data_IF_408869756431
#
_entry.id   IF_408869756431
#
_cell.length_a   1.000
_cell.length_b   1.000
_cell.length_c   1.000
_cell.angle_alpha   90.00
_cell.angle_beta   90.00
_cell.angle_gamma   90.00
#
_symmetry.space_group_name_H-M   'P 1'
#
loop_
_entity.id
_entity.type
_entity.pdbx_description
1 polymer ?
#
# COMPACT_ATOMS: atom_id res chain seq x y z
N UNK A 1 46.34 2.49 27.86
CA UNK A 1 45.95 3.23 26.81
C UNK A 1 44.44 2.24 26.19
N UNK A 2 43.63 3.38 26.80
CA UNK A 2 42.12 1.98 26.80
C UNK A 2 41.64 2.78 25.12
N UNK A 3 40.95 1.75 24.51
CA UNK A 3 40.50 2.16 23.43
C UNK A 3 39.08 2.23 23.64
N UNK A 4 38.57 3.58 23.16
CA UNK A 4 37.00 3.97 23.40
C UNK A 4 36.09 3.27 22.14
N UNK A 5 35.27 2.64 22.58
CA UNK A 5 34.11 2.02 21.58
C UNK A 5 33.14 2.98 21.64
N UNK A 6 33.29 3.50 20.21
CA UNK A 6 31.73 4.29 19.97
C UNK A 6 30.52 3.48 20.43
N UNK A 7 30.02 4.29 20.39
CA UNK A 7 28.20 3.82 21.00
C UNK A 7 27.56 3.61 19.29
N UNK A 8 27.56 2.30 18.97
CA UNK A 8 26.19 2.12 17.59
C UNK A 8 25.23 2.74 18.18
N UNK A 9 24.99 3.27 17.23
CA UNK A 9 23.45 3.89 17.64
C UNK A 9 22.61 3.31 16.66
N UNK A 10 22.01 2.13 17.73
CA UNK A 10 20.82 1.01 17.68
C UNK A 10 19.58 1.40 18.01
N UNK A 11 18.20 1.45 16.79
CA UNK A 11 17.35 1.75 16.53
C UNK A 11 16.28 0.58 16.86
N UNK A 12 15.95 0.28 17.76
CA UNK A 12 14.50 -0.43 17.83
C UNK A 12 13.36 -0.10 17.08
N UNK A 13 13.22 -0.99 16.24
CA UNK A 13 12.26 -1.24 15.35
C UNK A 13 10.93 -2.01 15.91
N UNK A 14 9.68 -1.70 16.30
CA UNK A 14 8.70 -2.26 16.94
C UNK A 14 8.52 -3.01 15.52
N UNK A 15 9.06 -4.87 16.06
CA UNK A 15 8.20 -6.12 14.97
C UNK A 15 6.72 -6.23 15.39
N UNK A 16 6.31 -5.91 14.09
CA UNK A 16 4.54 -6.26 13.61
C UNK A 16 4.00 -7.12 14.12
N UNK A 17 5.30 -8.39 14.45
CA UNK A 17 4.38 -9.87 15.05
C UNK A 17 5.31 -10.55 15.75
N UNK A 18 6.21 -9.91 16.69
CA UNK A 18 7.19 -10.82 17.51
C UNK A 18 8.24 -9.67 18.47
N UNK A 19 8.90 -10.59 19.16
CA UNK A 19 10.26 -9.86 19.93
C UNK A 19 11.02 -8.92 18.85
N UNK A 20 11.11 -7.63 19.72
CA UNK A 20 12.13 -6.80 18.96
C UNK A 20 13.29 -7.01 17.78
N UNK A 21 13.62 -7.14 16.80
CA UNK A 21 14.70 -7.56 15.83
C UNK A 21 15.91 -6.12 16.18
N UNK A 22 17.33 -6.37 16.85
CA UNK A 22 17.90 -5.32 16.24
C UNK A 22 18.80 -5.75 15.33
N UNK A 23 18.22 -4.66 14.16
CA UNK A 23 18.51 -4.20 12.90
C UNK A 23 19.91 -3.71 12.87
N UNK A 24 21.30 -4.37 12.53
CA UNK A 24 21.81 -3.33 12.43
C UNK A 24 21.95 -2.05 11.11
N UNK A 25 22.40 -1.22 11.80
CA UNK A 25 22.02 0.49 11.02
C UNK A 25 22.78 0.14 9.74
N UNK A 26 22.17 -0.55 8.60
CA UNK A 26 23.07 -0.48 7.83
C UNK A 26 23.46 0.80 7.48
N UNK A 27 24.71 1.25 7.26
CA UNK A 27 25.51 2.59 6.71
C UNK A 27 25.69 2.31 5.15
N UNK A 28 25.07 0.74 4.60
CA UNK A 28 25.78 0.92 3.22
C UNK A 28 24.42 0.16 2.00
N UNK A 29 23.62 0.65 2.05
CA UNK A 29 22.76 0.76 0.56
C UNK A 29 21.70 1.98 0.61
N UNK A 30 21.58 2.85 -0.33
CA UNK A 30 20.42 3.62 -1.21
C UNK A 30 19.38 2.38 -0.77
N UNK A 31 18.58 3.12 -0.20
CA UNK A 31 17.48 2.28 -0.28
C UNK A 31 16.55 2.90 -1.88
N UNK A 32 16.78 1.81 -2.75
CA UNK A 32 15.42 1.72 -4.29
C UNK A 32 14.38 1.51 -3.95
N UNK A 33 13.45 1.24 -2.45
CA UNK A 33 12.53 0.62 -1.91
C UNK A 33 11.76 2.17 -1.57
N UNK A 34 10.36 2.60 -2.74
CA UNK A 34 9.82 3.34 -2.86
C UNK A 34 9.35 3.74 -1.14
N UNK A 35 9.29 4.46 -0.45
CA UNK A 35 9.17 4.69 0.83
C UNK A 35 6.91 5.10 0.76
N UNK A 36 6.87 3.81 1.43
CA UNK A 36 5.32 4.14 1.95
C UNK A 36 4.51 3.87 3.16
N UNK A 37 5.66 5.03 3.55
CA UNK A 37 5.29 5.79 4.58
C UNK A 37 4.48 7.47 4.13
N UNK A 38 2.95 7.11 4.39
CA UNK A 38 2.44 8.20 3.93
C UNK A 38 2.71 9.52 4.86
N UNK A 39 2.78 9.30 6.46
CA UNK A 39 3.24 10.17 7.27
C UNK A 39 4.78 11.09 7.14
N UNK A 40 5.57 9.93 6.83
CA UNK A 40 6.98 10.41 6.22
C UNK A 40 6.82 11.67 5.06
N UNK A 41 6.53 11.01 4.01
CA UNK A 41 5.83 12.04 2.67
C UNK A 41 5.38 13.25 3.33
N UNK A 42 4.35 13.51 3.97
CA UNK A 42 3.83 14.69 4.28
C UNK A 42 4.26 15.24 5.07
N UNK A 43 5.35 14.84 6.18
CA UNK A 43 6.39 15.60 6.55
C UNK A 43 7.66 16.44 6.37
N UNK A 44 7.82 15.89 4.85
CA UNK A 44 9.04 15.88 3.77
C UNK A 44 8.22 17.49 3.48
N UNK A 45 7.19 17.21 2.49
CA UNK A 45 6.57 18.23 1.63
C UNK A 45 6.07 19.60 2.93
N UNK A 46 6.09 19.31 3.75
CA UNK A 46 5.79 20.25 5.00
C UNK A 46 6.83 20.92 5.77
N UNK A 47 7.93 20.26 5.63
CA UNK A 47 9.32 20.86 6.02
C UNK A 47 10.10 21.34 4.78
N UNK A 48 10.07 21.04 3.44
CA UNK A 48 10.28 21.38 1.95
C UNK A 48 9.50 22.89 2.08
N UNK A 49 8.53 22.99 2.79
CA UNK A 49 7.80 24.46 2.49
C UNK A 49 8.73 25.51 3.50
N UNK A 50 8.22 25.66 4.40
CA UNK A 50 9.46 25.95 5.48
C UNK A 50 9.53 25.43 6.50
N UNK A 51 11.01 24.88 6.82
CA UNK A 51 12.17 26.45 7.11
C UNK A 51 13.08 25.77 5.52
N UNK A 52 12.32 24.04 4.96
CA UNK A 52 12.93 24.35 3.50
C UNK A 52 14.13 23.59 3.41
N UNK A 53 14.07 22.51 2.41
CA UNK A 53 16.09 21.71 2.18
C UNK A 53 16.40 22.34 1.19
N UNK A 54 17.64 21.78 1.28
CA UNK A 54 18.78 22.18 0.18
C UNK A 54 19.73 21.28 0.24
N UNK A 55 20.07 20.87 -1.32
CA UNK A 55 21.01 19.61 -1.86
C UNK A 55 22.38 19.97 -2.04
N UNK A 56 23.37 19.61 -1.63
CA UNK A 56 24.81 19.78 -2.30
C UNK A 56 25.05 19.23 -3.51
N UNK A 57 25.25 19.43 -4.75
CA UNK A 57 25.43 19.14 -6.03
C UNK A 57 26.00 18.01 -6.28
N UNK A 58 27.33 18.28 -5.40
CA UNK A 58 28.54 17.19 -5.54
C UNK A 58 28.21 15.89 -4.79
N UNK A 59 27.74 16.01 -4.35
CA UNK A 59 27.59 14.83 -2.76
C UNK A 59 25.83 14.16 -2.61
N UNK A 60 24.82 15.19 -3.72
CA UNK A 60 23.71 14.23 -3.68
C UNK A 60 23.56 14.36 -2.13
N UNK A 61 23.87 15.54 -1.15
CA UNK A 61 23.42 14.92 0.28
C UNK A 61 22.33 16.22 0.42
N UNK A 62 21.62 15.69 1.06
CA UNK A 62 19.86 16.27 2.07
C UNK A 62 20.37 16.96 2.56
N UNK A 63 20.42 18.44 3.11
CA UNK A 63 20.56 19.22 4.67
C UNK A 63 18.93 19.95 4.80
N UNK A 64 18.42 20.22 6.13
CA UNK A 64 17.66 20.76 6.49
C UNK A 64 18.07 22.44 7.07
N UNK A 65 17.37 23.52 6.71
CA UNK A 65 17.76 24.85 6.66
C UNK A 65 17.51 24.85 8.12
N UNK A 66 18.46 25.70 8.93
CA UNK A 66 17.44 25.93 9.94
C UNK A 66 16.95 27.53 10.22
N UNK A 67 15.61 27.54 11.01
CA UNK A 67 15.16 28.18 10.45
C UNK A 67 15.75 30.24 11.16
N UNK A 68 16.35 29.25 12.60
CA UNK A 68 17.29 31.07 12.66
C UNK A 68 18.21 31.23 12.14
N UNK A 69 18.87 30.31 11.40
CA UNK A 69 20.03 30.90 10.62
C UNK A 69 19.91 30.16 9.36
N UNK A 70 19.23 30.99 8.05
CA UNK A 70 18.93 30.46 6.69
C UNK A 70 20.53 29.64 6.14
N UNK A 71 21.98 30.28 6.99
CA UNK A 71 22.66 29.71 6.47
C UNK A 71 23.86 28.66 6.95
N UNK A 72 22.82 28.33 8.35
CA UNK A 72 23.46 26.64 8.57
C UNK A 72 22.33 25.81 8.43
N UNK A 73 22.71 24.90 8.29
CA UNK A 73 22.16 23.61 7.95
C UNK A 73 22.41 22.66 8.78
N UNK A 74 21.07 21.79 9.22
CA UNK A 74 21.64 20.36 9.77
C UNK A 74 21.94 18.76 8.35
N UNK A 75 22.44 17.89 8.71
CA UNK A 75 22.45 17.13 8.07
C UNK A 75 21.10 15.95 8.49
N UNK A 76 20.24 15.61 7.64
CA UNK A 76 19.22 14.63 7.83
C UNK A 76 19.50 13.69 7.87
N UNK A 77 18.76 12.85 8.64
CA UNK A 77 18.85 11.34 8.66
C UNK A 77 19.10 10.72 7.19
N UNK A 78 19.59 9.32 7.30
CA UNK A 78 19.12 8.76 5.37
C UNK A 78 17.74 8.12 5.00
N UNK A 79 17.15 7.64 6.24
CA UNK A 79 15.51 7.82 5.61
C UNK A 79 14.77 8.76 4.92
N UNK A 80 14.84 9.76 5.29
CA UNK A 80 14.91 11.44 5.06
C UNK A 80 15.38 11.64 3.73
N UNK A 81 16.27 12.05 3.96
CA UNK A 81 17.69 12.30 2.41
C UNK A 81 17.04 11.52 1.33
N UNK A 82 16.59 9.64 1.55
CA UNK A 82 16.25 9.06 0.38
C UNK A 82 15.16 9.41 0.00
N UNK A 83 13.50 9.71 1.11
CA UNK A 83 12.46 10.17 0.82
C UNK A 83 12.66 11.29 -0.44
N UNK A 84 13.42 12.41 0.30
CA UNK A 84 13.56 13.53 -0.51
C UNK A 84 13.84 13.13 -2.19
N UNK A 85 15.14 12.61 -2.32
CA UNK A 85 15.31 12.10 -3.25
C UNK A 85 14.13 11.49 -4.11
N UNK A 86 13.37 10.59 -3.34
CA UNK A 86 12.59 9.75 -4.70
C UNK A 86 11.19 10.60 -4.81
N UNK A 87 11.29 11.89 -3.98
CA UNK A 87 10.09 12.79 -4.22
C UNK A 87 10.39 13.80 -5.74
N UNK A 88 12.09 14.35 -5.46
CA UNK A 88 12.41 14.56 -6.57
C UNK A 88 11.85 13.99 -8.15
N UNK A 89 12.89 12.46 -8.01
CA UNK A 89 12.63 11.44 -9.31
C UNK A 89 11.21 11.25 -9.78
N UNK A 90 10.08 11.42 -8.74
CA UNK A 90 8.70 11.24 -9.19
C UNK A 90 8.12 12.92 -9.43
N UNK A 91 8.76 14.01 -9.48
CA UNK A 91 8.41 15.21 -9.46
C UNK A 91 7.39 15.51 -8.41
N UNK A 92 7.22 15.43 -7.30
CA UNK A 92 6.64 16.10 -6.36
C UNK A 92 7.90 17.12 -5.60
N UNK A 93 8.61 17.37 -5.65
CA UNK A 93 9.65 18.27 -5.58
C UNK A 93 10.53 18.48 -6.42
N UNK A 94 10.74 20.12 -6.59
CA UNK A 94 11.96 20.16 -7.81
C UNK A 94 12.91 21.07 -6.95
N UNK A 95 13.98 20.76 -8.19
CA UNK A 95 15.32 21.67 -7.72
C UNK A 95 15.24 23.25 -7.96
N UNK A 96 15.12 24.45 -7.18
CA UNK A 96 15.28 25.46 -7.01
C UNK A 96 16.55 25.95 -7.10
N UNK A 97 16.68 27.48 -6.76
CA UNK A 97 18.05 28.24 -7.23
C UNK A 97 19.19 27.83 -6.10
N UNK A 98 20.70 28.46 -6.70
CA UNK A 98 21.43 28.09 -5.91
C UNK A 98 21.97 28.68 -4.38
N UNK A 99 22.44 28.35 -3.76
CA UNK A 99 22.46 28.47 -2.62
C UNK A 99 24.28 28.44 -2.27
N UNK A 100 24.47 28.95 -1.26
CA UNK A 100 25.83 28.56 -0.50
C UNK A 100 25.37 28.25 0.88
N UNK A 101 25.85 26.94 1.32
CA UNK A 101 25.69 26.65 2.63
C UNK A 101 27.41 26.53 3.20
N UNK A 102 27.04 26.52 4.92
CA UNK A 102 28.37 26.35 5.52
C UNK A 102 27.79 24.86 6.44
N UNK A 103 28.39 24.14 6.23
CA UNK A 103 28.16 23.07 7.79
C UNK A 103 29.31 21.82 8.18
N UNK A 104 29.51 22.06 9.40
CA UNK A 104 30.97 21.74 9.62
C UNK A 104 32.65 22.25 8.87
N UNK A 105 32.16 23.39 9.12
CA UNK A 105 33.70 24.62 8.45
C UNK A 105 33.60 24.50 7.43
N UNK A 106 33.44 23.52 6.08
CA UNK A 106 32.96 23.70 5.30
C UNK A 106 31.55 24.34 4.00
N UNK A 107 32.34 24.81 3.19
CA UNK A 107 31.02 26.15 2.49
C UNK A 107 31.18 25.74 1.31
N UNK A 108 30.50 25.28 0.74
CA UNK A 108 29.88 24.66 -0.96
C UNK A 108 28.16 24.97 -1.59
N UNK A 109 28.38 24.93 -2.75
CA UNK A 109 27.42 25.31 -3.88
C UNK A 109 26.16 24.02 -3.00
N UNK A 110 25.11 24.44 -3.32
CA UNK A 110 23.93 23.70 -3.01
C UNK A 110 22.52 24.08 -3.61
N UNK A 111 21.59 23.37 -4.23
CA UNK A 111 20.52 24.26 -4.84
C UNK A 111 19.16 24.00 -3.84
N UNK A 112 18.58 24.67 -3.77
CA UNK A 112 16.96 24.79 -2.82
C UNK A 112 16.29 23.82 -3.24
N UNK A 113 15.36 23.33 -2.29
CA UNK A 113 14.50 22.51 -2.74
C UNK A 113 12.66 22.83 -2.53
N UNK A 114 12.13 22.75 -3.85
CA UNK A 114 10.92 23.57 -4.03
C UNK A 114 9.75 22.66 -4.05
N UNK A 115 9.00 23.07 -3.16
CA UNK A 115 7.24 22.35 -3.27
C UNK A 115 6.40 22.73 -4.48
N UNK A 116 6.24 22.05 -5.51
CA UNK A 116 5.38 22.91 -6.83
C UNK A 116 4.18 23.22 -6.61
N UNK A 117 2.97 23.60 -7.24
CA UNK A 117 2.32 24.40 -6.28
C UNK A 117 1.26 22.84 -6.06
N UNK A 118 0.91 21.47 -7.18
CA UNK A 118 0.12 20.71 -7.31
C UNK A 118 0.68 20.09 -6.27
N UNK A 119 2.17 19.42 -5.92
CA UNK A 119 2.47 18.77 -4.71
C UNK A 119 2.04 19.81 -3.34
N UNK A 120 1.67 21.27 -3.58
CA UNK A 120 1.31 21.82 -2.12
C UNK A 120 -0.09 21.13 -2.21
N UNK A 121 -0.90 21.82 -3.02
CA UNK A 121 -1.87 21.50 -3.21
C UNK A 121 -2.93 19.91 -3.06
N UNK A 122 -1.49 19.14 -2.93
CA UNK A 122 -1.92 17.83 -2.81
C UNK A 122 -2.04 17.32 -0.92
N UNK A 123 -0.57 18.12 -0.78
CA UNK A 123 -0.48 18.03 0.80
C UNK A 123 -1.39 18.67 1.55
N UNK A 124 -2.09 19.65 1.48
CA UNK A 124 -3.16 20.15 1.86
C UNK A 124 -4.73 19.77 1.72
N UNK A 125 -4.88 19.07 0.55
CA UNK A 125 -5.73 18.07 0.93
C UNK A 125 -5.82 17.05 1.51
N UNK A 126 -4.23 16.49 1.53
CA UNK A 126 -4.45 15.17 2.63
C UNK A 126 -4.59 15.80 3.62
N UNK A 127 -3.69 16.94 4.61
CA UNK A 127 -4.02 17.29 5.88
C UNK A 127 -5.39 17.89 6.06
N UNK A 128 -6.64 17.64 4.82
CA UNK A 128 -7.82 18.24 5.53
C UNK A 128 -8.71 17.13 5.60
N UNK A 129 -7.92 15.37 5.18
CA UNK A 129 -8.62 14.23 5.26
C UNK A 129 -9.02 13.81 6.85
N UNK A 130 -9.76 14.04 7.31
CA UNK A 130 -10.18 13.75 8.99
C UNK A 130 -9.26 12.66 9.18
N UNK A 131 -8.72 12.14 10.26
CA UNK A 131 -8.29 11.08 10.78
C UNK A 131 -9.77 9.90 10.64
N UNK A 132 -9.50 8.83 10.46
CA UNK A 132 -10.67 8.44 10.47
C UNK A 132 -10.84 7.82 11.84
N UNK A 133 -12.35 8.33 12.77
CA UNK A 133 -12.55 7.99 13.80
C UNK A 133 -11.86 6.43 14.52
N UNK A 134 -11.13 6.46 15.29
CA UNK A 134 -10.40 5.43 16.42
C UNK A 134 -12.18 4.93 16.59
N UNK A 135 -11.97 3.61 15.99
CA UNK A 135 -13.43 3.13 15.97
C UNK A 135 -14.15 2.55 14.51
N UNK A 136 -13.79 3.19 13.55
CA UNK A 136 -13.98 2.66 12.10
C UNK A 136 -13.08 1.55 11.81
N UNK A 137 -11.99 1.33 12.31
CA UNK A 137 -11.44 0.14 12.47
C UNK A 137 -11.57 -0.72 13.51
N UNK A 138 -12.97 -1.28 13.70
CA UNK A 138 -13.11 -2.02 14.84
C UNK A 138 -11.59 -2.79 14.92
N UNK A 139 -11.29 -3.06 15.72
CA UNK A 139 -10.44 -4.86 16.06
C UNK A 139 -11.62 -5.23 16.66
N UNK A 140 -11.45 -6.49 16.40
CA UNK A 140 -12.68 -7.60 16.67
C UNK A 140 -12.77 -7.42 18.38
N UNK A 141 -13.63 -7.47 18.83
CA UNK A 141 -13.81 -7.27 20.57
C UNK A 141 -13.97 -9.06 20.57
N UNK A 142 -13.01 -9.52 21.49
CA UNK A 142 -12.27 -10.68 21.24
C UNK A 142 -13.64 -12.08 21.69
N UNK A 143 -14.85 -11.33 22.01
CA UNK A 143 -16.07 -12.25 22.73
C UNK A 143 -17.45 -12.09 21.89
N UNK A 144 -17.45 -11.41 20.84
CA UNK A 144 -18.54 -11.49 19.96
C UNK A 144 -18.13 -12.37 18.73
N UNK A 145 -18.55 -13.11 18.54
CA UNK A 145 -18.36 -13.79 17.00
C UNK A 145 -19.13 -12.99 16.05
N UNK A 146 -18.68 -12.04 15.63
CA UNK A 146 -19.14 -11.37 14.39
C UNK A 146 -19.88 -12.48 13.22
N UNK A 147 -21.43 -12.26 13.15
CA UNK A 147 -21.56 -13.21 12.15
C UNK A 147 -21.44 -11.85 10.42
N UNK A 148 -20.91 -12.89 9.58
CA UNK A 148 -20.24 -11.66 8.56
C UNK A 148 -21.54 -11.66 8.03
N UNK A 149 -21.61 -10.04 7.25
CA UNK A 149 -22.54 -9.73 6.34
C UNK A 149 -23.19 -11.21 5.09
N UNK A 150 -24.29 -10.60 4.89
CA UNK A 150 -24.60 -11.22 3.43
C UNK A 150 -23.07 -11.64 2.53
N UNK A 151 -22.80 -13.24 1.97
CA UNK A 151 -21.48 -13.57 1.21
C UNK A 151 -21.92 -14.10 -0.53
N UNK A 152 -21.98 -13.34 -1.06
CA UNK A 152 -22.23 -13.85 -2.56
C UNK A 152 -20.69 -14.32 -3.24
N UNK A 153 -21.20 -15.16 -3.90
CA UNK A 153 -20.65 -15.84 -4.61
C UNK A 153 -20.99 -15.67 -6.17
N UNK A 154 -20.01 -15.13 -6.62
CA UNK A 154 -20.25 -15.00 -8.27
C UNK A 154 -19.43 -16.04 -8.87
N UNK A 155 -19.96 -16.39 -9.88
CA UNK A 155 -19.53 -17.74 -10.82
C UNK A 155 -19.31 -17.31 -12.01
N UNK A 156 -18.21 -16.94 -11.88
CA UNK A 156 -18.15 -16.13 -12.90
C UNK A 156 -17.63 -17.32 -13.99
N UNK A 157 -17.07 -18.35 -14.00
CA UNK A 157 -17.16 -19.78 -14.86
C UNK A 157 -17.05 -21.22 -14.44
N UNK A 158 -17.49 -22.30 -14.77
CA UNK A 158 -17.14 -23.74 -14.37
C UNK A 158 -15.98 -23.87 -13.84
N UNK A 159 -16.10 -23.46 -12.29
CA UNK A 159 -15.20 -24.16 -11.52
C UNK A 159 -14.17 -22.83 -11.32
N UNK A 160 -14.77 -21.25 -11.45
CA UNK A 160 -13.86 -20.43 -10.77
C UNK A 160 -15.30 -19.65 -10.06
N UNK A 161 -14.92 -19.39 -9.09
CA UNK A 161 -16.10 -17.97 -8.00
C UNK A 161 -15.51 -16.68 -8.13
N UNK A 162 -15.84 -15.76 -7.40
CA UNK A 162 -15.66 -14.81 -6.90
C UNK A 162 -16.19 -14.80 -5.90
N UNK A 163 -15.57 -14.75 -4.35
CA UNK A 163 -16.06 -14.21 -2.99
C UNK A 163 -15.91 -13.00 -3.02
N UNK A 164 -17.23 -12.14 -2.38
CA UNK A 164 -17.70 -11.05 -1.91
C UNK A 164 -18.56 -10.78 -0.67
N UNK A 165 -18.02 -10.24 0.23
CA UNK A 165 -18.68 -9.85 1.51
C UNK A 165 -18.10 -8.31 1.60
N UNK A 166 -18.86 -7.76 2.85
CA UNK A 166 -18.80 -6.43 3.29
C UNK A 166 -17.15 -6.03 3.84
N UNK A 167 -16.67 -7.48 4.40
CA UNK A 167 -15.39 -7.20 5.26
C UNK A 167 -14.46 -7.87 4.59
N UNK A 168 -14.77 -9.19 3.59
CA UNK A 168 -13.59 -10.26 3.06
C UNK A 168 -13.74 -10.51 2.01
N UNK A 169 -12.74 -10.39 1.00
CA UNK A 169 -12.93 -11.00 -0.58
C UNK A 169 -11.87 -12.27 -0.84
N UNK A 170 -12.29 -12.81 -1.90
CA UNK A 170 -11.71 -13.87 -2.42
C UNK A 170 -11.94 -14.86 -3.62
N UNK A 171 -11.31 -15.62 -3.69
CA UNK A 171 -11.70 -16.66 -4.88
C UNK A 171 -11.74 -18.08 -4.42
N UNK A 172 -12.08 -18.55 -5.32
CA UNK A 172 -12.15 -19.98 -5.55
C UNK A 172 -12.04 -20.61 -6.98
N UNK A 173 -10.93 -21.24 -6.65
CA UNK A 173 -10.40 -22.41 -8.02
C UNK A 173 -10.84 -23.58 -7.56
N UNK A 174 -11.31 -24.10 -8.55
CA UNK A 174 -11.44 -25.47 -9.03
C UNK A 174 -10.31 -25.90 -9.69
N UNK A 175 -9.68 -27.04 -8.78
CA UNK A 175 -8.47 -27.96 -8.26
C UNK A 175 -8.58 -29.76 -8.37
N UNK A 176 -8.50 -30.29 -9.10
CA UNK A 176 -8.91 -31.74 -9.04
C UNK A 176 -10.02 -32.14 -8.05
N UNK A 177 -11.41 -31.61 -8.31
CA UNK A 177 -12.41 -31.55 -7.93
C UNK A 177 -12.79 -31.21 -7.18
N UNK A 178 -11.95 -30.46 -6.30
CA UNK A 178 -12.47 -29.48 -4.90
C UNK A 178 -12.11 -27.88 -5.16
N UNK A 179 -12.27 -27.20 -4.66
CA UNK A 179 -11.76 -25.87 -4.75
C UNK A 179 -10.99 -25.34 -3.80
N UNK A 180 -9.80 -24.71 -4.57
CA UNK A 180 -9.16 -24.18 -3.40
C UNK A 180 -9.58 -22.37 -3.11
N UNK A 181 -9.79 -22.14 -1.99
CA UNK A 181 -9.87 -20.96 -1.17
C UNK A 181 -8.66 -20.59 -1.74
N UNK A 182 -8.61 -19.26 -2.15
CA UNK A 182 -7.94 -18.03 -1.92
C UNK A 182 -8.72 -16.46 -1.42
N UNK A 183 -7.68 -15.93 -0.33
CA UNK A 183 -8.04 -14.75 -0.02
C UNK A 183 -8.01 -13.97 -1.24
N UNK A 184 -8.31 -12.61 -1.49
CA UNK A 184 -7.77 -11.09 -2.10
C UNK A 184 -6.82 -11.19 -2.14
N UNK A 185 -5.34 -11.39 -1.20
CA UNK A 185 -4.28 -11.48 -1.77
C UNK A 185 -3.03 -12.34 -2.47
N UNK A 186 -3.97 -13.60 -2.45
CA UNK A 186 -3.61 -14.48 -3.31
C UNK A 186 -3.46 -15.89 -1.82
N UNK A 187 -3.40 -15.50 -1.14
CA UNK A 187 -2.97 -16.75 0.07
C UNK A 187 -4.43 -17.78 0.14
N UNK A 188 -3.16 -18.72 0.20
CA UNK A 188 -4.43 -20.49 0.36
C UNK A 188 -4.77 -20.46 1.62
N UNK A 189 -6.30 -20.27 1.75
CA UNK A 189 -7.07 -20.82 3.06
C UNK A 189 -6.95 -22.39 3.35
N UNK A 190 -7.00 -23.12 1.63
CA UNK A 190 -7.70 -24.70 2.03
C UNK A 190 -8.07 -24.77 0.79
N UNK A 191 -8.69 -25.69 1.02
CA UNK A 191 -9.30 -26.79 0.36
C UNK A 191 -11.01 -26.96 0.14
N UNK A 192 -12.13 -26.56 -0.27
CA UNK A 192 -13.70 -27.05 -0.18
C UNK A 192 -14.36 -27.85 -0.75
N UNK A 193 -15.45 -28.63 -0.67
CA UNK A 193 -15.92 -29.47 -1.55
C UNK A 193 -17.11 -28.71 -2.43
N UNK A 194 -17.10 -27.40 -2.56
CA UNK A 194 -18.69 -26.46 -3.04
C UNK A 194 -17.96 -25.29 -2.55
N UNK A 195 -18.62 -24.25 -3.50
CA UNK A 195 -18.73 -22.74 -3.84
C UNK A 195 -18.91 -22.31 -1.77
N UNK A 196 -20.30 -22.94 -1.54
CA UNK A 196 -20.86 -22.44 -0.14
C UNK A 196 -19.74 -22.83 0.71
N UNK A 197 -19.55 -23.95 0.73
CA UNK A 197 -18.30 -24.42 1.77
C UNK A 197 -17.05 -23.30 1.60
N UNK A 198 -16.64 -23.18 0.66
CA UNK A 198 -15.67 -22.31 0.65
C UNK A 198 -15.82 -20.90 0.89
N UNK A 199 -17.41 -20.24 0.93
CA UNK A 199 -17.34 -18.83 1.42
C UNK A 199 -17.45 -19.24 2.88
N UNK A 200 -17.88 -20.36 3.51
CA UNK A 200 -17.47 -20.29 5.22
C UNK A 200 -16.67 -20.68 5.70
N UNK A 201 -15.32 -21.00 4.99
CA UNK A 201 -14.17 -20.95 5.38
C UNK A 201 -13.27 -20.16 4.97
N UNK A 202 -13.96 -19.32 3.85
CA UNK A 202 -13.10 -18.25 4.09
C UNK A 202 -13.91 -17.20 5.18
N UNK A 203 -15.10 -16.83 5.06
CA UNK A 203 -15.61 -16.02 6.47
C UNK A 203 -14.67 -16.47 7.79
N UNK A 204 -14.34 -17.81 7.81
CA UNK A 204 -13.79 -18.66 9.46
C UNK A 204 -12.21 -18.44 9.13
N UNK A 205 -11.99 -18.23 8.24
CA UNK A 205 -10.58 -17.43 8.13
C UNK A 205 -10.34 -16.17 8.92
N UNK A 206 -11.00 -15.32 8.49
CA UNK A 206 -11.34 -13.88 8.31
C UNK A 206 -11.55 -13.93 9.87
N UNK A 207 -12.01 -14.68 10.96
CA UNK A 207 -12.67 -14.76 12.06
C UNK A 207 -14.11 -14.54 12.62
N UNK A 208 -15.27 -14.54 11.51
CA UNK A 208 -16.22 -14.40 11.08
C UNK A 208 -17.31 -15.41 11.30
N UNK A 209 -18.26 -15.61 12.10
CA UNK A 209 -19.35 -16.92 11.52
C UNK A 209 -20.06 -16.70 10.54
N UNK A 210 -20.14 -17.15 9.41
CA UNK A 210 -20.70 -17.36 8.14
C UNK A 210 -22.27 -17.01 8.37
N UNK A 211 -22.51 -15.72 7.24
CA UNK A 211 -24.01 -15.40 6.88
C UNK A 211 -24.45 -15.95 6.06
N UNK A 212 -25.74 -15.63 6.11
CA UNK A 212 -26.45 -15.86 4.20
C UNK A 212 -25.48 -16.18 3.21
N UNK A 213 -25.19 -17.27 2.45
CA UNK A 213 -24.41 -16.98 1.58
C UNK A 213 -25.70 -17.23 -0.01
N UNK A 214 -25.12 -15.97 -0.69
CA UNK A 214 -25.97 -16.48 -1.80
C UNK A 214 -24.65 -16.68 -2.96
N UNK A 215 -25.52 -17.49 -4.34
CA UNK A 215 -24.24 -17.94 -5.16
C UNK A 215 -25.22 -17.37 -6.23
N UNK A 216 -24.33 -16.49 -6.88
CA UNK A 216 -24.91 -16.02 -8.24
C UNK A 216 -24.66 -16.64 -9.24
N UNK A 217 -25.11 -17.26 -10.23
CA UNK A 217 -24.52 -17.72 -11.25
C UNK A 217 -24.75 -17.00 -12.31
N UNK A 218 -23.70 -16.32 -13.05
CA UNK A 218 -23.97 -14.94 -14.18
C UNK A 218 -24.36 -16.31 -15.36
N UNK A 219 -25.29 -16.99 -15.99
CA UNK A 219 -25.25 -17.34 -17.26
C UNK A 219 -24.82 -16.43 -18.29
N UNK A 220 -23.97 -16.61 -18.64
CA UNK A 220 -23.23 -16.40 -20.17
C UNK A 220 -24.53 -16.80 -20.98
N UNK A 221 -25.38 -15.44 -21.10
CA UNK A 221 -26.49 -15.99 -22.23
C UNK A 221 -25.65 -16.14 -23.61
N UNK A 222 -25.44 -17.42 -23.87
CA UNK A 222 -25.01 -17.27 -25.54
C UNK A 222 -25.89 -16.53 -26.24
N UNK A 223 -25.37 -15.88 -26.70
CA UNK A 223 -25.02 -14.92 -28.03
C UNK A 223 -25.26 -15.93 -29.31
N UNK A 224 -25.84 -17.08 -29.29
CA UNK A 224 -25.56 -18.64 -30.18
C UNK A 224 -27.26 -19.42 -29.83
N UNK A 225 -28.11 -18.56 -30.16
CA UNK A 225 -29.06 -19.31 -30.23
C UNK A 225 -29.47 -19.98 -31.56
N UNK A 226 -29.69 -21.08 -32.13
CA UNK A 226 -29.57 -21.36 -33.20
C UNK A 226 -30.93 -20.77 -33.66
N UNK A 227 -30.87 -20.48 -35.08
CA UNK A 227 -32.30 -19.52 -35.46
C UNK A 227 -33.40 -20.70 -35.47
N UNK A 228 -34.46 -20.41 -35.12
CA UNK A 228 -35.73 -21.31 -34.99
C UNK A 228 -35.91 -21.71 -36.63
N UNK A 229 -35.89 -23.17 -36.83
CA UNK A 229 -36.68 -23.91 -37.55
C UNK A 229 -37.47 -23.09 -38.27
N UNK A 230 -37.81 -22.58 -39.21
CA UNK A 230 -38.60 -22.07 -40.40
C UNK A 230 -39.21 -23.08 -40.89
N UNK A 231 -40.46 -23.13 -40.47
CA UNK A 231 -41.49 -24.49 -40.93
C UNK A 231 -41.81 -24.07 -42.95
N UNK A 232 -40.52 -23.91 -43.51
CA UNK A 232 -41.07 -23.82 -45.10
C UNK A 232 -40.10 -24.59 -45.60
N UNK A 233 -40.23 -26.15 -46.08
CA UNK A 233 -39.61 -27.05 -46.78
C UNK A 233 -40.58 -28.12 -46.67
N UNK A 234 -42.00 -27.97 -46.50
CA UNK A 234 -43.02 -29.03 -47.32
C UNK A 234 -43.66 -28.06 -48.63
N UNK A 235 -43.30 -28.05 -49.70
CA UNK A 235 -43.30 -28.33 -50.65
C UNK A 235 -42.81 -27.97 -51.67
N UNK A 236 -42.00 -28.72 -52.33
CA UNK A 236 -41.99 -28.98 -54.26
C UNK A 236 -41.08 -30.09 -54.31
N UNK A 237 -41.32 -30.87 -55.21
CA UNK A 237 -40.88 -31.99 -56.28
C UNK A 237 -40.74 -33.37 -55.77
N UNK A 238 -42.07 -34.26 -55.96
CA UNK A 238 -42.13 -34.93 -57.10
C UNK A 238 -41.06 -35.78 -57.56
#
# INVERSE_FOLDING_TARGET
>A
MTTQTDPATSVEQGALFGEPVTVPADRGAASTAATQDVELVASVLRLAQDPGYRIVERSGRVFRVDPANSGAVDEVPRYEADTVGQLLDGGLLELGGNHTITHRGHTGPARSVLVPKRSREMATRWSNLRPLPPGARQAPKPDEEQTSGPIVVDVVRPGRGLLTCREFGGELLRDNGRYVVETEFGHVVGRASSYRAGAQMLARHHGYRPGPIEIDRREERDGNAPPPRTARDRQLGR
#
